data_IF_876463199250
#
_entry.id   IF_876463199250
#
_cell.length_a   1.000
_cell.length_b   1.000
_cell.length_c   1.000
_cell.angle_alpha   90.00
_cell.angle_beta   90.00
_cell.angle_gamma   90.00
#
_symmetry.space_group_name_H-M   'P 1'
#
loop_
_entity.id
_entity.type
_entity.pdbx_description
1 polymer ?
#
# COMPACT_ATOMS: atom_id res chain seq x y z
N UNK A 1 16.08 -7.67 -2.16
CA UNK A 1 16.31 -6.64 -1.60
C UNK A 1 16.43 -5.72 -2.85
N UNK A 2 15.90 -4.49 -3.03
CA UNK A 2 16.28 -3.70 -4.56
C UNK A 2 17.49 -2.89 -4.11
N UNK A 3 19.21 -3.11 -4.84
CA UNK A 3 20.19 -2.52 -4.49
C UNK A 3 20.25 -1.30 -5.30
N UNK A 4 19.48 -0.74 -5.98
CA UNK A 4 19.70 0.36 -6.68
C UNK A 4 18.67 1.62 -5.70
N UNK A 5 18.69 2.84 -5.96
CA UNK A 5 18.16 4.24 -5.95
C UNK A 5 16.78 4.15 -7.06
N UNK A 6 15.79 4.69 -6.84
CA UNK A 6 14.14 4.54 -7.56
C UNK A 6 14.77 5.93 -8.35
N UNK A 7 14.42 6.47 -8.96
CA UNK A 7 14.15 7.20 -9.95
C UNK A 7 14.22 8.43 -9.28
N UNK A 8 15.03 9.82 -9.16
CA UNK A 8 14.84 11.12 -8.21
C UNK A 8 15.32 10.62 -6.86
N UNK A 9 15.73 9.16 -6.18
CA UNK A 9 16.63 8.69 -4.84
C UNK A 9 17.96 9.22 -4.86
N UNK A 10 18.68 9.76 -3.87
CA UNK A 10 20.20 9.92 -4.05
C UNK A 10 20.46 9.31 -2.47
N UNK A 11 22.17 8.87 -2.39
CA UNK A 11 22.38 8.32 -0.82
C UNK A 11 22.26 6.60 -1.11
N UNK A 12 22.23 6.47 0.40
CA UNK A 12 22.17 4.88 0.46
C UNK A 12 20.77 4.21 0.00
N UNK A 13 20.72 3.22 -0.57
CA UNK A 13 19.16 2.55 -1.12
C UNK A 13 18.67 2.33 0.49
N UNK A 14 17.23 2.89 0.52
CA UNK A 14 16.77 2.66 1.88
C UNK A 14 16.36 1.08 1.77
N UNK A 15 15.96 0.42 2.99
CA UNK A 15 14.88 -0.66 2.72
C UNK A 15 13.67 -0.85 2.59
N UNK A 16 13.16 -1.60 1.42
CA UNK A 16 12.02 -2.07 0.48
C UNK A 16 11.66 -2.66 1.03
N UNK A 17 10.25 -3.14 1.71
CA UNK A 17 9.21 -4.58 1.75
C UNK A 17 8.34 -4.02 0.90
N UNK A 18 7.75 -5.26 0.15
CA UNK A 18 6.45 -5.17 -0.78
C UNK A 18 5.24 -4.75 -0.17
N UNK A 19 4.39 -4.77 -1.10
CA UNK A 19 3.19 -3.98 -0.36
C UNK A 19 2.58 -5.01 0.49
N UNK A 20 2.43 -6.41 0.02
CA UNK A 20 1.61 -7.56 0.10
C UNK A 20 2.40 -8.06 1.60
N UNK A 21 1.76 -8.09 2.50
CA UNK A 21 2.19 -8.98 3.80
C UNK A 21 0.94 -9.86 4.37
N UNK A 22 1.71 -10.89 4.75
CA UNK A 22 0.16 -11.92 5.70
C UNK A 22 0.43 -11.46 7.14
N UNK A 23 -0.83 -11.75 7.78
CA UNK A 23 -1.20 -11.41 9.20
C UNK A 23 -2.11 -12.61 9.95
N UNK A 24 -1.91 -13.21 10.70
CA UNK A 24 -2.62 -14.25 11.39
C UNK A 24 -3.55 -15.21 9.96
N UNK A 25 -2.82 -15.56 8.57
CA UNK A 25 -3.63 -16.51 8.29
C UNK A 25 -3.79 -15.80 7.04
N UNK A 26 -3.91 -14.44 7.03
CA UNK A 26 -4.44 -13.29 5.81
C UNK A 26 -3.68 -12.58 5.54
N UNK A 27 -4.12 -12.12 4.10
CA UNK A 27 -3.44 -11.43 3.21
C UNK A 27 -3.89 -9.88 3.57
N UNK A 28 -2.71 -8.84 3.66
CA UNK A 28 -3.05 -7.02 3.52
C UNK A 28 -2.32 -6.75 2.06
N UNK A 29 -2.56 -5.77 1.98
CA UNK A 29 -1.73 -4.83 1.26
C UNK A 29 -1.83 -3.09 2.57
N UNK A 30 0.04 -2.60 1.84
CA UNK A 30 -0.17 -0.82 2.60
C UNK A 30 0.01 -0.30 1.28
N UNK A 31 -0.94 0.50 1.94
CA UNK A 31 -0.98 2.16 0.81
C UNK A 31 0.54 2.66 1.58
N UNK A 32 0.55 4.04 0.39
CA UNK A 32 1.18 4.96 0.74
C UNK A 32 0.99 5.83 2.03
N UNK A 33 -0.36 6.09 1.90
CA UNK A 33 -0.76 6.22 3.33
C UNK A 33 -0.23 5.60 4.70
N UNK A 34 0.42 4.32 5.12
CA UNK A 34 0.43 3.97 5.81
C UNK A 34 -0.41 2.93 6.47
N UNK A 35 -1.57 2.50 5.48
CA UNK A 35 -2.47 2.21 6.39
C UNK A 35 -2.77 0.33 5.62
N UNK A 36 -2.57 -0.58 6.19
CA UNK A 36 -3.18 -1.60 6.07
C UNK A 36 -4.70 -2.19 5.39
N UNK A 37 -4.62 -2.64 3.91
CA UNK A 37 -5.88 -3.13 4.08
C UNK A 37 -6.19 -4.35 3.42
N UNK A 38 -6.92 -4.58 4.25
CA UNK A 38 -7.44 -6.28 4.47
C UNK A 38 -8.23 -6.52 5.10
N UNK A 39 -8.36 -7.94 6.07
CA UNK A 39 -7.91 -8.80 5.39
C UNK A 39 -8.62 -10.07 4.10
N UNK A 40 -7.76 -10.49 3.76
CA UNK A 40 -7.98 -10.76 1.62
C UNK A 40 -7.27 -12.37 2.12
N UNK A 41 -8.36 -13.27 2.10
CA UNK A 41 -8.11 -15.21 1.87
C UNK A 41 -7.04 -15.49 1.57
N UNK A 42 -6.57 -14.71 -0.11
CA UNK A 42 -5.38 -15.43 -0.54
C UNK A 42 -4.36 -13.73 -0.85
N UNK A 43 -3.50 -13.83 -1.93
CA UNK A 43 -2.49 -12.71 -2.23
C UNK A 43 -3.07 -12.47 -3.53
N UNK A 44 -3.95 -12.78 -4.45
CA UNK A 44 -4.07 -13.35 -5.62
C UNK A 44 -5.59 -11.81 -5.42
N UNK A 45 -6.28 -12.01 -3.95
CA UNK A 45 -7.50 -11.30 -3.71
C UNK A 45 -7.06 -10.04 -3.70
N UNK A 46 -5.77 -9.93 -2.73
CA UNK A 46 -5.04 -8.15 -2.35
C UNK A 46 -4.74 -7.48 -3.61
N UNK A 47 -4.14 -8.34 -4.38
CA UNK A 47 -3.51 -7.67 -5.71
C UNK A 47 -4.54 -7.57 -6.66
N UNK A 48 -5.81 -8.14 -6.71
CA UNK A 48 -7.20 -7.02 -7.46
C UNK A 48 -7.59 -6.06 -6.59
N UNK A 49 -8.08 -6.61 -5.44
CA UNK A 49 -8.14 -5.11 -4.24
C UNK A 49 -7.48 -3.89 -4.59
N UNK A 50 -6.10 -3.80 -4.55
CA UNK A 50 -5.27 -2.96 -5.17
C UNK A 50 -5.29 -2.37 -5.89
N UNK A 51 -5.63 -2.46 -6.97
CA UNK A 51 -6.12 -2.80 -8.05
C UNK A 51 -7.60 -1.68 -7.93
N UNK A 52 -8.26 -1.69 -7.64
CA UNK A 52 -9.55 -1.16 -7.57
C UNK A 52 -9.71 -0.29 -6.57
N UNK A 53 -8.78 0.04 -5.66
CA UNK A 53 -8.57 0.63 -4.73
C UNK A 53 -8.52 1.84 -5.61
N UNK A 54 -7.03 1.71 -6.18
CA UNK A 54 -6.21 2.52 -7.23
C UNK A 54 -7.57 3.33 -8.05
N UNK A 55 -8.51 2.84 -8.77
CA UNK A 55 -9.22 3.14 -9.59
C UNK A 55 -10.35 4.21 -8.53
N UNK A 56 -10.65 3.59 -7.46
CA UNK A 56 -11.52 4.39 -6.60
C UNK A 56 -10.92 5.87 -6.28
N UNK A 57 -9.24 5.92 -5.80
CA UNK A 57 -8.62 6.99 -5.50
C UNK A 57 -8.77 8.11 -7.13
N UNK A 58 -8.34 7.84 -7.95
CA UNK A 58 -8.44 8.22 -8.92
C UNK A 58 -9.54 8.97 -9.62
N UNK A 59 -10.58 8.06 -9.27
CA UNK A 59 -11.91 8.62 -9.82
C UNK A 59 -12.51 9.52 -8.70
N UNK A 60 -11.74 9.67 -7.63
CA UNK A 60 -12.37 10.25 -6.01
C UNK A 60 -11.60 11.81 -5.89
N UNK A 61 -12.30 13.00 -5.44
CA UNK A 61 -12.07 14.06 -5.34
C UNK A 61 -10.73 14.05 -4.06
N UNK A 62 -9.58 15.07 -4.46
CA UNK A 62 -8.37 15.07 -3.27
C UNK A 62 -8.77 14.61 -2.02
N UNK A 63 -9.95 15.15 -1.41
CA UNK A 63 -10.15 14.86 -0.08
C UNK A 63 -9.96 13.47 0.18
N UNK A 64 -10.71 12.77 -0.42
CA UNK A 64 -10.78 11.29 -0.46
C UNK A 64 -8.73 10.68 0.46
N UNK A 65 -7.67 10.97 -0.27
CA UNK A 65 -6.58 10.83 0.13
C UNK A 65 -6.04 10.86 1.24
N UNK A 66 -6.74 12.22 1.87
CA UNK A 66 -6.37 12.77 3.15
C UNK A 66 -6.73 12.36 4.15
N UNK A 67 -7.86 11.86 4.34
CA UNK A 67 -9.13 10.94 5.49
C UNK A 67 -8.05 9.79 5.25
N UNK A 68 -7.80 9.41 4.05
CA UNK A 68 -6.55 7.52 4.14
C UNK A 68 -5.74 7.99 5.35
N UNK A 69 -4.94 9.52 5.15
CA UNK A 69 -3.55 9.37 6.26
C UNK A 69 -4.09 9.42 7.88
N UNK A 70 -5.63 9.70 8.05
CA UNK A 70 -5.70 9.66 9.44
C UNK A 70 -6.01 8.44 10.14
N UNK A 71 -6.11 7.01 9.29
CA UNK A 71 -6.58 5.68 9.72
C UNK A 71 -5.36 5.36 9.91
N UNK A 72 -4.09 5.68 9.66
CA UNK A 72 -2.72 5.69 9.94
C UNK A 72 -2.86 5.53 11.94
N UNK A 73 -3.20 6.58 12.14
CA UNK A 73 -3.14 7.28 13.61
C UNK A 73 -3.83 6.46 14.77
N UNK A 74 -4.99 5.37 14.18
CA UNK A 74 -6.00 4.90 15.36
C UNK A 74 -5.23 3.44 15.73
#
# INVERSE_FOLDING_TARGET
MATVNRSGEQGSVPARHGRYLQKDGYWYYNTREGVDIGPFDSRDDAEIGVGEFIEFIQASEPKVSDVLKQYRAA
#
